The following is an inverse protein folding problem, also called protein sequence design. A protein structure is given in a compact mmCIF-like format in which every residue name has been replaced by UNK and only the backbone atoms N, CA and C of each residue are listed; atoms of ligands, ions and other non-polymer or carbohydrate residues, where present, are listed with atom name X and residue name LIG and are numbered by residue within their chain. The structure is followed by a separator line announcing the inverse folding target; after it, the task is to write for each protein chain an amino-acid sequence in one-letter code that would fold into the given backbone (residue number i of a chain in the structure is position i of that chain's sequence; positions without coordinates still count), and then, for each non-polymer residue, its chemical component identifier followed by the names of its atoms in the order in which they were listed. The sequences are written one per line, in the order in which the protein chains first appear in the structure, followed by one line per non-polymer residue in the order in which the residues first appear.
data_IF_873342534646
#
_entry.id   IF_873342534646
#
_cell.length_a   1.000
_cell.length_b   1.000
_cell.length_c   1.000
_cell.angle_alpha   90.00
_cell.angle_beta   90.00
_cell.angle_gamma   90.00
#
_symmetry.space_group_name_H-M   'P 1'
#
loop_
_entity.id
_entity.type
_entity.pdbx_description
1 polymer ?
#
# COMPACT_ATOMS: atom_id res chain seq x y z
N UNK A 1 3.21 33.36 -10.96
CA UNK A 1 3.21 32.70 -9.94
C UNK A 1 4.42 31.73 -10.13
N UNK A 2 5.28 31.63 -9.92
CA UNK A 2 6.29 30.53 -10.38
C UNK A 2 6.05 29.15 -10.66
N UNK A 3 5.90 28.52 -11.28
CA UNK A 3 5.17 27.45 -11.39
C UNK A 3 6.63 26.75 -11.14
N UNK A 4 6.96 25.75 -10.13
CA UNK A 4 8.05 25.30 -10.01
C UNK A 4 7.78 24.00 -10.83
N UNK A 5 8.49 23.92 -11.99
CA UNK A 5 8.98 23.03 -12.68
C UNK A 5 9.02 21.64 -12.20
N UNK A 6 7.86 20.68 -12.26
CA UNK A 6 7.81 19.37 -11.66
C UNK A 6 9.06 18.44 -12.40
N UNK A 7 9.95 18.22 -11.36
CA UNK A 7 11.14 17.81 -12.67
C UNK A 7 11.43 15.92 -12.68
N UNK A 8 9.73 15.37 -11.54
CA UNK A 8 10.37 14.02 -11.32
C UNK A 8 8.90 13.57 -11.19
N UNK A 9 8.40 12.21 -11.65
CA UNK A 9 7.19 11.42 -11.73
C UNK A 9 6.74 10.71 -10.46
N UNK A 10 8.15 10.42 -9.82
CA UNK A 10 8.11 10.37 -8.16
C UNK A 10 8.45 11.49 -7.59
N UNK A 11 8.49 12.45 -7.03
CA UNK A 11 8.50 13.67 -6.26
C UNK A 11 8.65 12.81 -4.58
N UNK A 12 9.53 13.38 -3.33
CA UNK A 12 9.94 13.12 -2.53
C UNK A 12 9.29 12.85 -1.77
N UNK A 13 7.82 13.45 -1.46
CA UNK A 13 6.48 12.98 -0.62
C UNK A 13 6.05 11.70 -1.43
N UNK A 14 5.81 11.27 -2.31
CA UNK A 14 5.53 9.95 -2.83
C UNK A 14 6.30 8.66 -3.15
N UNK A 15 7.88 9.31 -3.22
CA UNK A 15 8.67 8.39 -3.18
C UNK A 15 9.18 7.83 -1.55
N UNK A 16 8.81 9.46 -0.60
CA UNK A 16 8.85 8.47 0.70
C UNK A 16 7.38 7.31 1.46
N UNK A 17 6.29 7.53 0.82
CA UNK A 17 5.29 7.01 1.09
C UNK A 17 5.13 5.58 0.26
N UNK A 18 5.74 5.43 -0.85
CA UNK A 18 5.47 3.80 -1.57
C UNK A 18 6.80 3.48 -1.05
N UNK A 19 8.19 4.39 -2.14
CA UNK A 19 9.01 3.64 -1.84
C UNK A 19 10.35 3.05 -0.50
N UNK A 20 9.66 4.08 0.77
CA UNK A 20 10.31 3.49 1.86
C UNK A 20 8.86 3.11 2.54
N UNK A 21 8.22 3.95 2.70
CA UNK A 21 7.12 3.96 4.27
C UNK A 21 6.18 3.13 4.52
N UNK A 22 5.65 2.42 3.23
CA UNK A 22 4.74 1.51 2.90
C UNK A 22 5.34 -0.17 2.75
N UNK A 23 6.58 -0.15 2.27
CA UNK A 23 7.57 -0.99 1.83
C UNK A 23 8.08 -1.42 3.28
N UNK A 24 8.49 -0.65 4.25
CA UNK A 24 8.82 -0.91 5.40
C UNK A 24 7.47 -1.76 6.43
N UNK A 25 6.71 -1.10 6.17
CA UNK A 25 5.65 -1.56 6.94
C UNK A 25 4.93 -2.75 6.29
N UNK A 26 5.42 -3.36 5.34
CA UNK A 26 4.68 -4.19 4.83
C UNK A 26 5.72 -5.11 5.21
N UNK A 27 6.97 -5.32 5.00
CA UNK A 27 8.36 -5.74 6.18
C UNK A 27 8.09 -6.28 6.94
N UNK A 28 7.55 -5.03 8.19
CA UNK A 28 7.22 -4.89 9.73
C UNK A 28 6.00 -6.06 9.88
N UNK A 29 5.12 -6.10 8.96
CA UNK A 29 3.97 -7.03 9.35
C UNK A 29 4.46 -8.23 9.17
N UNK A 30 5.12 -8.79 7.85
CA UNK A 30 5.53 -10.09 8.09
C UNK A 30 6.44 -10.23 9.11
N UNK A 31 7.48 -9.42 9.79
CA UNK A 31 8.07 -9.95 10.86
C UNK A 31 7.46 -10.18 11.62
N UNK A 32 6.51 -9.29 12.27
CA UNK A 32 5.79 -9.06 13.38
C UNK A 32 4.54 -10.76 13.50
N UNK A 33 4.07 -11.15 12.14
CA UNK A 33 3.46 -12.10 11.73
C UNK A 33 4.47 -13.93 11.84
N UNK A 34 5.69 -13.77 11.60
CA UNK A 34 6.57 -14.64 11.93
C UNK A 34 6.76 -14.54 13.06
N UNK A 35 6.94 -13.84 14.14
CA UNK A 35 7.07 -13.77 15.29
C UNK A 35 6.10 -13.67 16.37
N UNK A 36 4.74 -13.95 16.33
CA UNK A 36 4.01 -14.24 16.48
C UNK A 36 2.11 -14.35 15.71
N UNK A 37 2.20 -15.06 15.06
CA UNK A 37 1.01 -15.32 14.10
C UNK A 37 -0.28 -15.75 14.68
N UNK A 38 -0.05 -16.19 16.06
CA UNK A 38 -1.49 -16.31 16.81
C UNK A 38 -2.25 -15.00 17.51
N UNK A 39 -1.19 -14.06 17.97
CA UNK A 39 -1.56 -12.63 18.45
C UNK A 39 -2.25 -11.67 17.06
N UNK A 40 -1.66 -11.92 16.10
CA UNK A 40 -2.01 -11.06 15.02
C UNK A 40 -3.27 -11.71 14.34
N UNK A 41 -3.39 -12.95 14.44
CA UNK A 41 -4.46 -13.55 13.82
C UNK A 41 -5.94 -12.94 14.72
N UNK A 42 -5.71 -13.57 15.98
CA UNK A 42 -6.39 -12.98 16.71
C UNK A 42 -6.87 -11.12 17.00
N UNK A 43 -6.21 -10.17 16.42
CA UNK A 43 -6.65 -9.02 16.00
C UNK A 43 -7.09 -8.80 14.82
N UNK A 44 -7.61 -9.49 14.26
CA UNK A 44 -7.88 -9.37 12.24
C UNK A 44 -9.47 -8.84 12.98
N UNK A 45 -9.76 -9.06 13.47
CA UNK A 45 -11.19 -8.52 13.71
C UNK A 45 -11.54 -9.07 15.18
N UNK A 46 -12.86 -8.45 15.38
CA UNK A 46 -13.89 -8.61 17.04
C UNK A 46 -13.94 -10.59 16.87
N UNK A 47 -13.82 -10.50 18.66
CA UNK A 47 -14.31 -11.90 18.75
C UNK A 47 -15.65 -11.95 19.38
N UNK A 48 -16.56 -12.56 19.10
CA UNK A 48 -17.73 -12.58 19.77
C UNK A 48 -17.85 -13.99 21.46
N UNK A 49 -17.09 -14.78 20.95
CA UNK A 49 -16.49 -15.73 22.38
C UNK A 49 -14.61 -15.41 22.24
N UNK A 50 -14.71 -16.15 23.35
CA UNK A 50 -13.33 -16.11 23.42
C UNK A 50 -12.37 -16.48 22.34
N UNK A 51 -11.18 -15.76 22.13
CA UNK A 51 -10.17 -15.80 20.41
C UNK A 51 -9.40 -17.40 21.03
N UNK A 52 -9.10 -18.34 19.21
CA UNK A 52 -8.31 -19.58 19.79
C UNK A 52 -7.28 -19.41 20.49
N UNK A 53 -6.92 -20.27 21.35
CA UNK A 53 -5.73 -20.28 21.94
C UNK A 53 -4.15 -20.65 21.43
N UNK A 54 -4.87 -21.45 20.22
CA UNK A 54 -3.82 -22.09 18.95
C UNK A 54 -4.16 -21.72 17.64
N UNK A 55 -3.63 -21.59 16.89
CA UNK A 55 -4.04 -21.68 15.42
C UNK A 55 -3.80 -23.31 14.76
N UNK A 56 -4.66 -23.79 13.96
CA UNK A 56 -4.57 -25.07 12.89
C UNK A 56 -3.78 -24.78 12.27
N UNK A 57 -3.15 -25.77 11.25
CA UNK A 57 -1.69 -25.73 10.81
C UNK A 57 -2.35 -24.90 9.60
N UNK A 58 -3.63 -24.93 8.82
CA UNK A 58 -4.44 -24.48 7.32
C UNK A 58 -4.02 -22.51 7.90
N UNK A 59 -4.44 -22.39 9.28
CA UNK A 59 -4.86 -20.90 9.57
C UNK A 59 -3.25 -20.58 9.26
N UNK A 60 -2.06 -21.18 10.01
CA UNK A 60 -0.90 -20.70 10.05
C UNK A 60 -0.41 -20.77 9.08
N UNK A 61 -0.11 -21.58 8.18
CA UNK A 61 0.13 -21.24 6.76
C UNK A 61 -0.49 -20.23 5.92
N UNK A 62 -1.53 -19.75 5.86
CA UNK A 62 -2.17 -18.80 5.49
C UNK A 62 -1.84 -17.74 6.19
N UNK A 63 -1.75 -17.74 7.35
CA UNK A 63 -1.38 -16.09 7.56
C UNK A 63 -0.15 -15.29 7.35
N UNK A 64 0.50 -16.53 7.30
CA UNK A 64 2.51 -16.77 7.22
C UNK A 64 2.68 -16.33 5.61
N UNK A 65 1.91 -17.31 4.49
CA UNK A 65 1.98 -16.65 3.12
C UNK A 65 1.39 -15.60 2.86
N UNK A 66 0.13 -15.33 3.23
CA UNK A 66 -0.77 -13.78 3.16
C UNK A 66 0.86 -12.87 3.34
N UNK A 67 1.56 -12.33 4.39
CA UNK A 67 2.36 -11.42 5.16
C UNK A 67 3.26 -11.77 4.19
N UNK A 68 4.10 -12.83 3.37
CA UNK A 68 5.25 -12.71 3.12
C UNK A 68 5.24 -12.60 1.11
N UNK A 69 3.60 -12.92 0.87
CA UNK A 69 3.51 -12.30 -0.44
C UNK A 69 3.49 -10.67 -0.08
N UNK A 70 2.47 -9.71 1.21
CA UNK A 70 3.13 -8.40 1.43
C UNK A 70 4.31 -8.04 1.51
N UNK A 71 5.35 -9.09 1.88
CA UNK A 71 6.69 -8.13 2.23
C UNK A 71 7.77 -8.17 0.71
N UNK A 72 6.57 -9.40 -0.42
CA UNK A 72 7.61 -9.65 -1.56
C UNK A 72 7.30 -8.18 -2.66
N UNK A 73 5.86 -7.72 -2.19
CA UNK A 73 5.20 -6.52 -2.61
C UNK A 73 5.67 -5.41 -2.71
N UNK A 74 6.23 -5.11 -1.09
CA UNK A 74 6.48 -4.25 -0.57
C UNK A 74 8.18 -4.20 -1.26
N UNK A 75 9.14 -4.41 -1.33
CA UNK A 75 10.27 -5.28 -1.39
C UNK A 75 10.09 -4.94 -3.21
N UNK A 76 9.15 -5.19 -3.97
CA UNK A 76 9.27 -4.61 -5.17
C UNK A 76 9.29 -3.46 -5.63
N UNK A 77 8.33 -2.92 -4.27
CA UNK A 77 7.73 -1.06 -4.75
C UNK A 77 9.33 -0.46 -4.16
N UNK A 78 9.83 -1.14 -3.39
CA UNK A 78 11.35 -0.26 -2.95
C UNK A 78 12.11 -0.20 -4.40
N UNK A 79 12.83 -1.87 -4.71
CA UNK A 79 13.21 -1.87 -5.81
C UNK A 79 13.00 -1.36 -7.04
N UNK A 80 11.85 -1.00 -7.32
CA UNK A 80 11.31 -0.66 -8.87
C UNK A 80 11.27 0.91 -8.63
N UNK A 81 10.93 1.85 -7.54
CA UNK A 81 10.62 2.47 -7.25
C UNK A 81 12.13 3.42 -7.25
N UNK A 82 12.51 2.41 -6.18
CA UNK A 82 14.47 3.30 -6.55
C UNK A 82 14.85 3.45 -7.70
N UNK A 83 14.64 2.26 -8.53
CA UNK A 83 15.37 2.54 -9.51
C UNK A 83 14.88 3.31 -10.47
N UNK A 84 13.44 3.06 -10.41
CA UNK A 84 12.84 4.20 -11.75
C UNK A 84 13.22 5.42 -11.40
N UNK A 85 13.45 5.81 -9.88
CA UNK A 85 13.72 7.58 -9.51
C UNK A 85 15.20 7.78 -9.87
N UNK A 86 16.46 6.44 -9.53
CA UNK A 86 17.50 6.92 -10.06
C UNK A 86 18.12 7.12 -11.44
N UNK A 87 17.62 5.83 -12.33
CA UNK A 87 17.71 5.72 -13.79
C UNK A 87 17.00 5.93 -14.86
N UNK A 88 15.63 6.96 -14.29
CA UNK A 88 14.65 7.47 -15.34
C UNK A 88 14.71 8.69 -15.10
N UNK A 89 15.44 9.44 -14.58
CA UNK A 89 14.83 11.22 -14.64
C UNK A 89 15.37 11.01 -15.45
N UNK A 90 16.41 11.20 -16.61
CA UNK A 90 16.19 11.61 -17.85
C UNK A 90 15.11 11.36 -18.68
N UNK A 91 14.47 10.93 -18.25
CA UNK A 91 12.73 9.77 -19.63
C UNK A 91 11.82 10.00 -18.30
N UNK A 92 11.39 10.99 -18.25
CA UNK A 92 9.93 11.31 -17.60
C UNK A 92 9.11 10.26 -17.63
N UNK A 93 8.43 10.56 -18.86
CA UNK A 93 7.21 10.02 -19.70
C UNK A 93 7.78 8.18 -19.10
N UNK A 94 8.67 7.55 -19.59
CA UNK A 94 8.94 6.30 -19.26
C UNK A 94 9.10 6.05 -17.59
N UNK A 95 9.40 6.96 -16.87
CA UNK A 95 9.27 6.79 -15.83
C UNK A 95 8.11 6.85 -15.14
N UNK A 96 7.46 8.17 -15.45
CA UNK A 96 5.83 7.86 -15.23
C UNK A 96 5.02 6.15 -15.54
N UNK A 97 5.48 5.91 -16.71
CA UNK A 97 4.59 4.59 -17.15
C UNK A 97 4.82 3.63 -16.59
N UNK A 98 6.48 3.75 -15.96
CA UNK A 98 6.83 2.32 -15.03
C UNK A 98 5.82 2.35 -14.07
N UNK A 99 5.85 3.34 -12.83
CA UNK A 99 5.50 3.89 -11.99
C UNK A 99 3.65 3.48 -11.72
N UNK A 100 3.32 4.08 -12.81
CA UNK A 100 1.39 3.54 -13.29
C UNK A 100 1.45 1.95 -13.07
N UNK A 101 2.04 1.50 -14.20
CA UNK A 101 2.32 0.14 -14.09
C UNK A 101 2.16 -0.36 -12.76
N UNK A 102 3.03 0.19 -11.76
CA UNK A 102 3.08 -0.34 -10.45
C UNK A 102 1.90 -0.15 -9.47
N UNK A 103 1.94 1.11 -9.25
CA UNK A 103 0.67 1.87 -9.01
C UNK A 103 -0.70 1.51 -8.98
N UNK A 104 -1.02 1.19 -9.83
CA UNK A 104 -2.68 0.56 -10.56
C UNK A 104 -2.75 -0.66 -10.12
N UNK A 105 -2.24 -1.85 -9.74
CA UNK A 105 -2.52 -2.91 -8.81
C UNK A 105 -2.30 -2.89 -7.55
N UNK A 106 -1.42 -1.84 -7.20
CA UNK A 106 -1.18 -1.29 -5.49
C UNK A 106 -2.78 -0.63 -5.02
N UNK A 107 -3.52 0.57 -6.18
CA UNK A 107 -4.22 1.19 -5.97
C UNK A 107 -5.75 -0.15 -5.76
N UNK A 108 -6.11 -0.75 -7.06
CA UNK A 108 -7.02 -1.98 -6.41
C UNK A 108 -6.91 -3.06 -5.19
N UNK A 109 -5.53 -2.92 -4.91
CA UNK A 109 -5.53 -3.56 -3.29
C UNK A 109 -6.09 -3.00 -2.79
N UNK A 110 -5.60 -1.55 -2.28
CA UNK A 110 -6.48 -0.78 -1.24
C UNK A 110 -8.09 -0.81 -1.65
N UNK A 111 -8.39 -0.80 -1.81
CA UNK A 111 -9.79 -0.15 -3.04
C UNK A 111 -10.56 -1.82 -2.27
N UNK A 112 -9.97 -3.29 -3.00
CA UNK A 112 -10.48 -4.67 -2.12
C UNK A 112 -9.80 -5.02 -0.78
N UNK A 113 -8.96 -4.32 -0.31
CA UNK A 113 -8.13 -4.60 1.26
C UNK A 113 -9.50 -3.73 1.91
N UNK A 114 -9.85 -2.88 1.59
CA UNK A 114 -10.55 -1.78 2.33
C UNK A 114 -12.20 -2.40 2.00
N UNK A 115 -12.41 -2.98 0.84
CA UNK A 115 -13.95 -3.37 0.54
C UNK A 115 -14.11 -4.88 1.22
N UNK A 116 -13.22 -6.02 1.44
CA UNK A 116 -13.06 -7.16 2.38
C UNK A 116 -13.09 -6.76 3.31
N UNK A 117 -12.08 -5.90 4.00
CA UNK A 117 -12.03 -5.79 5.58
C UNK A 117 -13.46 -5.65 6.01
N UNK A 118 -13.92 -4.36 5.41
CA UNK A 118 -15.41 -3.94 5.94
C UNK A 118 -16.42 -5.06 5.61
N UNK A 119 -16.60 -5.61 4.48
CA UNK A 119 -17.21 -6.85 3.90
C UNK A 119 -17.32 -7.97 5.47
N UNK A 120 -16.24 -8.64 5.56
CA UNK A 120 -15.92 -9.17 6.58
C UNK A 120 -16.63 -8.96 8.33
N UNK A 121 -16.11 -8.01 8.60
CA UNK A 121 -16.80 -7.30 9.72
C UNK A 121 -18.26 -7.08 9.89
N UNK A 122 -18.58 -6.40 9.10
CA UNK A 122 -20.10 -6.57 8.55
C UNK A 122 -20.73 -7.62 9.14
N UNK A 123 -20.76 -8.71 8.68
CA UNK A 123 -21.12 -10.10 8.89
C UNK A 123 -21.19 -10.18 10.71
N UNK A 124 -20.43 -9.79 11.51
CA UNK A 124 -20.48 -9.67 12.49
C UNK A 124 -21.15 -8.93 13.49
N UNK A 125 -21.89 -7.80 12.78
CA UNK A 125 -22.71 -6.53 13.48
C UNK A 125 -21.84 -5.70 13.16
N UNK A 126 -22.37 -3.87 12.61
CA UNK A 126 -21.41 -3.29 12.35
C UNK A 126 -21.02 -2.02 13.87
N UNK A 127 -20.62 -3.12 14.99
CA UNK A 127 -20.20 -2.06 15.86
C UNK A 127 -18.61 -2.02 15.65
N UNK A 128 -18.64 -0.95 15.52
CA UNK A 128 -17.46 0.11 14.55
C UNK A 128 -16.46 0.07 16.16
N UNK A 129 -16.84 0.65 17.25
CA UNK A 129 -16.44 0.74 18.52
C UNK A 129 -15.56 -0.89 19.07
N UNK A 130 -16.08 -1.70 18.48
CA UNK A 130 -15.45 -2.94 19.18
C UNK A 130 -14.27 -3.29 18.30
N UNK A 131 -14.09 -2.72 17.01
CA UNK A 131 -13.01 -2.86 16.53
C UNK A 131 -11.76 -2.78 17.21
N UNK A 132 -10.20 -4.53 16.92
CA UNK A 132 -9.77 -4.27 17.56
C UNK A 132 -8.29 -3.11 16.67
N UNK A 133 -7.47 -2.54 17.45
CA UNK A 133 -6.65 -1.45 17.35
C UNK A 133 -6.29 -2.05 16.44
N UNK A 134 -5.45 -3.10 15.97
CA UNK A 134 -4.93 -3.48 14.57
C UNK A 134 -5.79 -2.99 13.27
N UNK A 135 -7.02 -3.09 13.05
CA UNK A 135 -7.98 -3.15 12.43
C UNK A 135 -8.05 -1.50 12.30
N UNK A 136 -8.21 -0.89 13.07
CA UNK A 136 -8.33 0.70 13.16
C UNK A 136 -6.60 0.92 12.43
N UNK A 137 -5.78 0.46 12.88
CA UNK A 137 -4.36 0.81 12.49
C UNK A 137 -4.61 0.73 10.57
N UNK A 138 -4.96 -0.60 10.21
CA UNK A 138 -4.56 -1.07 9.26
C UNK A 138 -6.17 -0.26 8.35
N UNK A 139 -6.84 0.06 8.74
CA UNK A 139 -7.44 0.98 7.94
C UNK A 139 -6.99 2.46 7.96
N UNK A 140 -6.77 3.05 8.31
CA UNK A 140 -6.06 4.64 8.76
C UNK A 140 -4.66 4.65 7.74
N UNK A 141 -4.12 3.67 7.79
CA UNK A 141 -2.56 3.75 7.12
C UNK A 141 -3.14 3.05 5.85
N UNK A 142 -4.33 2.48 5.63
CA UNK A 142 -4.62 1.72 3.96
C UNK A 142 -5.30 3.22 3.23
N UNK A 143 -5.97 3.95 3.98
CA UNK A 143 -6.87 5.35 3.84
C UNK A 143 -5.82 6.62 3.44
N UNK A 144 -5.20 6.48 4.25
CA UNK A 144 -3.61 7.21 3.87
C UNK A 144 -3.13 6.80 2.70
N UNK A 145 -2.75 5.59 2.41
CA UNK A 145 -1.76 4.83 1.63
C UNK A 145 -2.50 5.28 -0.24
N UNK A 146 -4.56 4.95 0.25
CA UNK A 146 -4.98 5.24 -0.76
C UNK A 146 -5.18 6.02 -1.45
N UNK A 147 -5.30 7.32 -0.07
CA UNK A 147 -5.16 8.85 -0.71
C UNK A 147 -3.97 9.63 -1.45
N UNK A 148 -3.09 8.74 -1.07
CA UNK A 148 -1.81 9.59 -1.72
C UNK A 148 -1.60 8.89 -3.19
N UNK A 149 -2.10 7.91 -3.23
CA UNK A 149 -2.25 7.06 -4.81
C UNK A 149 -3.25 7.86 -5.37
N UNK A 150 -4.53 7.79 -5.20
CA UNK A 150 -5.36 8.94 -5.90
C UNK A 150 -4.87 10.19 -5.97
N UNK A 151 -4.09 10.95 -5.51
CA UNK A 151 -3.61 12.02 -6.07
C UNK A 151 -2.27 11.88 -6.70
N UNK A 152 -1.80 10.58 -6.84
CA UNK A 152 -0.71 10.52 -7.72
C UNK A 152 -1.15 10.00 -8.56
N UNK A 153 -2.08 9.56 -8.71
CA UNK A 153 -3.21 9.45 -10.17
C UNK A 153 -3.80 10.61 -10.66
N UNK A 154 -4.34 11.73 -10.12
CA UNK A 154 -4.50 12.96 -10.39
C UNK A 154 -3.50 13.34 -10.71
N UNK A 155 -2.36 13.54 -10.42
CA UNK A 155 -1.46 14.27 -11.35
C UNK A 155 -0.75 15.33 -10.38
N UNK A 156 -1.40 15.35 -8.84
CA UNK A 156 -1.38 16.42 -7.72
C UNK A 156 0.41 16.32 -7.10
N UNK A 157 0.72 17.71 -7.59
CA UNK A 157 2.41 17.76 -7.13
C UNK A 157 3.42 17.17 -7.92
N UNK A 158 3.29 16.50 -8.94
CA UNK A 158 3.95 15.34 -9.83
C UNK A 158 4.36 15.96 -11.22
N UNK A 159 5.24 15.13 -12.38
CA UNK A 159 4.88 15.12 -13.24
C UNK A 159 3.91 14.67 -14.15
N UNK A 160 3.55 14.76 -15.16
CA UNK A 160 2.39 14.26 -16.01
C UNK A 160 2.61 14.62 -17.22
N UNK A 161 3.16 13.64 -17.90
CA UNK A 161 3.11 13.76 -20.10
C UNK A 161 1.91 14.48 -20.35
N UNK A 162 0.55 14.06 -20.00
CA UNK A 162 0.27 14.46 -20.95
C UNK A 162 -0.26 16.09 -20.42
N UNK A 163 0.42 16.83 -19.48
CA UNK A 163 0.22 18.00 -18.50
C UNK A 163 1.19 18.58 -18.91
N UNK A 164 2.34 18.43 -18.74
CA UNK A 164 4.10 18.89 -18.73
C UNK A 164 4.57 18.77 -20.05
N UNK A 165 4.33 17.46 -20.89
CA UNK A 165 4.88 17.20 -22.31
C UNK A 165 5.18 17.82 -22.72
N UNK A 166 6.20 18.30 -23.40
CA UNK A 166 6.08 19.32 -24.29
C UNK A 166 6.08 18.26 -25.64
N UNK A 167 4.94 18.70 -26.18
CA UNK A 167 4.24 18.28 -27.40
C UNK A 167 5.77 18.85 -28.34
N UNK A 168 6.37 17.96 -29.10
CA UNK A 168 7.20 18.21 -30.15
C UNK A 168 6.33 17.80 -31.21
N UNK A 169 5.42 19.32 -31.68
CA UNK A 169 4.94 19.15 -32.88
C UNK A 169 6.09 18.79 -33.69
N UNK A 170 6.18 17.74 -34.45
CA UNK A 170 6.57 17.67 -35.76
C UNK A 170 6.23 17.87 -36.94
#
# INVERSE_FOLDING_TARGET
MGGTSVTNAIPGFYYFAFGIFEPVLALAIFVGIVADPLKIHNQQGPWRVDPPAELSTATRISVLQLSYLSAVVGLTNIFVIHAARKHLASNLPLQETIIKALLWPLLFGDVAHFSLTTYALIGDGWDIAEWPSLVWVGCGIGLYLFVARVAWFAGVGRYVEKRDGKHKRA
#
